data_IF_918088564080
#
_entry.id   IF_918088564080
#
_cell.length_a   1.000
_cell.length_b   1.000
_cell.length_c   1.000
_cell.angle_alpha   90.00
_cell.angle_beta   90.00
_cell.angle_gamma   90.00
#
_symmetry.space_group_name_H-M   'P 1'
#
loop_
_entity.id
_entity.type
_entity.pdbx_description
1 polymer ?
#
# COMPACT_ATOMS: atom_id res chain seq x y z
N UNK A 1 0.84 10.52 -7.08
CA UNK A 1 1.55 9.58 -6.15
C UNK A 1 0.71 8.59 -5.22
N UNK A 2 1.12 7.44 -5.43
CA UNK A 2 -0.20 6.40 -4.54
C UNK A 2 0.27 6.60 -2.87
N UNK A 3 -1.46 6.35 -2.96
CA UNK A 3 -1.72 6.27 -1.36
C UNK A 3 -1.65 4.90 -1.33
N UNK A 4 -1.49 4.88 0.54
CA UNK A 4 -1.17 3.16 1.16
C UNK A 4 -2.64 2.47 0.41
N UNK A 5 -3.78 2.93 0.42
CA UNK A 5 -4.98 2.30 0.06
C UNK A 5 -5.03 1.97 -1.51
N UNK A 6 -4.40 2.45 -2.63
CA UNK A 6 -4.19 2.41 -3.77
C UNK A 6 -2.78 1.44 -3.73
N UNK A 7 -1.85 0.96 -2.98
CA UNK A 7 -1.08 0.07 -2.75
C UNK A 7 -1.51 -1.12 -2.16
N UNK A 8 -2.61 -1.09 -1.16
CA UNK A 8 -2.98 -2.58 -0.60
C UNK A 8 -3.84 -2.89 -1.60
N UNK A 9 -4.33 -1.92 -2.68
CA UNK A 9 -5.41 -2.42 -3.46
C UNK A 9 -4.53 -3.72 -4.99
N UNK A 10 -3.21 -2.85 -5.20
CA UNK A 10 -2.56 -3.73 -6.04
C UNK A 10 -1.83 -4.66 -5.55
N UNK A 11 -1.54 -4.49 -4.10
CA UNK A 11 -0.79 -5.60 -3.58
C UNK A 11 -2.06 -6.99 -3.29
N UNK A 12 -3.10 -6.78 -3.28
CA UNK A 12 -3.87 -7.70 -2.85
C UNK A 12 -4.19 -8.14 -4.68
N UNK A 13 -4.83 -7.77 -5.99
CA UNK A 13 -4.77 -8.03 -7.15
C UNK A 13 -3.71 -8.45 -7.49
N UNK A 14 -2.37 -7.96 -6.78
CA UNK A 14 -0.71 -8.95 -7.39
C UNK A 14 -0.83 -10.46 -6.55
N UNK A 15 -1.82 -10.25 -5.43
CA UNK A 15 -1.97 -11.77 -4.74
C UNK A 15 -3.04 -12.90 -5.27
N UNK A 16 -4.08 -12.36 -6.26
CA UNK A 16 -4.78 -12.96 -7.25
C UNK A 16 -4.39 -13.33 -8.25
N UNK A 17 -3.36 -12.98 -8.73
CA UNK A 17 -2.14 -13.39 -9.96
C UNK A 17 -1.27 -14.18 -9.62
N UNK A 18 -0.87 -14.11 -8.85
CA UNK A 18 0.53 -14.82 -8.21
C UNK A 18 -0.06 -16.77 -7.50
N UNK A 19 1.34 -17.29 -7.45
CA UNK A 19 0.69 -18.55 -6.30
C UNK A 19 1.94 -19.18 -5.90
N UNK A 20 1.68 -20.33 -4.94
CA UNK A 20 2.23 -20.30 -4.18
C UNK A 20 3.07 -19.29 -2.54
N UNK A 21 4.30 -19.21 -1.99
CA UNK A 21 4.38 -18.50 -1.44
C UNK A 21 4.14 -16.62 -1.28
N UNK A 22 4.04 -16.41 -2.66
CA UNK A 22 3.98 -15.20 -2.86
C UNK A 22 2.51 -14.81 -2.64
N UNK A 23 1.36 -15.65 -2.98
CA UNK A 23 0.02 -15.62 -2.15
C UNK A 23 0.06 -14.87 -1.03
N UNK A 24 0.60 -15.46 -0.03
CA UNK A 24 0.44 -15.32 1.29
C UNK A 24 1.49 -14.03 1.34
N UNK A 25 2.83 -13.77 0.83
CA UNK A 25 3.35 -12.69 0.83
C UNK A 25 2.25 -11.02 0.68
N UNK A 26 2.23 -11.42 -0.27
CA UNK A 26 1.14 -10.13 -1.05
C UNK A 26 -0.17 -9.67 -0.16
N UNK A 27 -0.77 -11.28 -0.02
CA UNK A 27 -2.07 -10.82 1.17
C UNK A 27 -1.94 -10.47 2.42
N UNK A 28 -0.51 -10.47 2.82
CA UNK A 28 -0.10 -10.22 4.11
C UNK A 28 0.57 -8.68 4.53
N UNK A 29 0.66 -8.28 2.95
CA UNK A 29 1.56 -6.91 2.65
C UNK A 29 0.12 -6.12 2.59
N UNK A 30 -0.71 -6.59 1.61
CA UNK A 30 -2.12 -5.68 1.45
C UNK A 30 -3.05 -5.51 2.82
N UNK A 31 -3.03 -6.51 3.62
CA UNK A 31 -3.28 -6.07 5.02
C UNK A 31 -2.43 -5.15 5.93
N UNK A 32 -1.41 -5.22 5.91
CA UNK A 32 -0.33 -4.44 6.58
C UNK A 32 -0.65 -2.94 5.93
N UNK A 33 -0.88 -3.10 4.80
CA UNK A 33 -0.63 -1.52 4.28
C UNK A 33 -1.82 -0.24 5.05
N UNK A 34 -3.35 -1.16 5.25
CA UNK A 34 -4.08 -0.46 6.32
C UNK A 34 -3.71 0.30 7.39
N UNK A 35 -2.84 -0.44 7.71
CA UNK A 35 -2.31 -0.24 9.43
C UNK A 35 -0.69 0.79 9.70
N UNK A 36 -0.31 0.58 8.04
CA UNK A 36 1.30 1.53 8.00
C UNK A 36 1.14 2.67 9.04
N UNK A 37 1.99 3.35 9.89
CA UNK A 37 1.70 4.38 10.35
C UNK A 37 1.80 5.66 9.33
N UNK A 38 2.70 5.36 8.28
CA UNK A 38 2.94 6.24 7.02
C UNK A 38 2.75 6.03 6.08
N UNK A 39 2.56 7.07 5.02
CA UNK A 39 2.85 7.23 3.68
C UNK A 39 3.74 6.54 2.80
N UNK A 40 3.81 5.19 2.36
CA UNK A 40 5.04 4.86 1.45
C UNK A 40 5.69 6.17 0.18
N UNK A 41 4.59 6.87 0.10
CA UNK A 41 5.06 8.13 -0.30
C UNK A 41 6.12 9.25 0.55
N UNK A 42 5.64 9.16 1.63
CA UNK A 42 6.83 10.05 2.73
C UNK A 42 7.88 9.17 2.93
N UNK A 43 8.07 7.90 3.14
CA UNK A 43 9.29 7.33 3.03
C UNK A 43 9.90 7.38 1.89
N UNK A 44 9.62 7.34 0.85
CA UNK A 44 10.51 7.46 -0.25
C UNK A 44 11.21 9.14 -0.71
N UNK A 45 10.18 9.94 -0.01
CA UNK A 45 10.63 11.05 -0.01
C UNK A 45 11.86 12.00 0.98
N UNK A 46 11.69 10.71 1.86
CA UNK A 46 12.26 11.05 2.93
C UNK A 46 14.02 10.10 3.11
N UNK A 47 14.19 9.08 1.60
CA UNK A 47 15.25 8.07 1.46
C UNK A 47 15.03 6.87 2.32
N UNK A 48 14.09 6.88 3.00
CA UNK A 48 14.14 5.67 4.08
C UNK A 48 13.27 3.95 3.30
N UNK A 49 13.86 3.04 3.74
CA UNK A 49 13.71 2.07 3.85
C UNK A 49 12.26 1.43 3.56
N UNK A 50 11.66 1.01 2.57
CA UNK A 50 10.28 0.80 2.35
C UNK A 50 9.95 -0.81 3.77
N UNK A 51 11.21 -1.33 3.82
CA UNK A 51 11.34 -2.46 5.07
C UNK A 51 11.15 -2.09 6.38
N UNK A 52 10.86 -0.60 6.60
CA UNK A 52 10.31 -0.30 7.87
C UNK A 52 9.15 -0.61 8.32
N UNK A 53 8.35 -0.53 6.78
CA UNK A 53 6.72 -1.11 7.09
C UNK A 53 6.29 -2.78 7.10
N UNK A 54 5.59 -3.03 7.81
CA UNK A 54 5.38 -4.05 8.61
C UNK A 54 4.85 -5.18 7.11
N UNK A 55 5.51 -6.22 6.97
CA UNK A 55 5.29 -7.05 5.86
C UNK A 55 5.66 -6.74 4.87
N UNK A 56 6.21 -5.97 4.99
CA UNK A 56 7.38 -5.32 3.20
C UNK A 56 8.92 -6.19 3.44
N UNK A 57 9.30 -6.91 2.46
CA UNK A 57 10.48 -7.27 2.79
C UNK A 57 10.69 -7.15 1.16
N UNK A 58 12.45 -7.58 0.66
CA UNK A 58 12.95 -7.31 -0.39
C UNK A 58 11.94 -7.14 -1.74
N UNK A 59 11.71 -7.88 -2.02
CA UNK A 59 10.37 -8.64 -3.03
C UNK A 59 9.58 -7.52 -3.25
N UNK A 60 8.88 -7.35 -2.46
CA UNK A 60 7.35 -6.56 -2.23
C UNK A 60 7.90 -4.67 -2.50
N UNK A 61 9.01 -4.64 -1.57
CA UNK A 61 10.36 -3.58 -1.84
C UNK A 61 10.11 -3.15 -3.54
N UNK A 62 10.98 -3.87 -4.08
CA UNK A 62 10.87 -3.73 -5.78
C UNK A 62 9.94 -3.88 -5.96
N UNK A 63 8.39 -4.19 -6.27
CA UNK A 63 7.30 -4.36 -7.01
C UNK A 63 7.08 -3.08 -6.74
N UNK A 64 6.85 -2.21 -4.98
CA UNK A 64 6.23 -1.19 -4.60
C UNK A 64 6.78 -0.12 -5.58
N UNK A 65 8.29 -0.04 -5.27
CA UNK A 65 8.68 0.48 -5.89
C UNK A 65 8.79 0.62 -7.70
N UNK A 66 8.26 -0.21 -8.28
CA UNK A 66 8.18 -0.36 -9.79
C UNK A 66 6.86 0.21 -10.41
N UNK A 67 5.52 0.09 -9.52
CA UNK A 67 4.39 0.99 -9.40
C UNK A 67 4.35 2.22 -9.56
N UNK A 68 5.41 2.57 -8.26
CA UNK A 68 5.39 4.19 -8.29
C UNK A 68 6.18 4.96 -9.52
N UNK A 69 7.37 4.28 -9.97
CA UNK A 69 7.92 4.70 -11.26
C UNK A 69 7.39 4.49 -12.31
N UNK A 70 6.79 4.00 -12.28
CA UNK A 70 5.39 2.98 -13.80
C UNK A 70 4.29 3.03 -13.02
N UNK A 71 3.25 4.31 -12.92
CA UNK A 71 2.00 3.83 -12.20
C UNK A 71 1.07 3.01 -13.12
N UNK A 72 0.11 1.72 -13.00
CA UNK A 72 -0.69 0.79 -13.93
C UNK A 72 -1.45 2.61 -14.42
N UNK A 73 -1.45 2.16 -15.79
CA UNK A 73 -2.51 2.78 -16.37
C UNK A 73 -3.83 2.55 -16.25
N UNK A 74 -4.39 1.41 -15.78
CA UNK A 74 -5.61 0.88 -15.46
C UNK A 74 -5.81 2.04 -14.39
N UNK A 75 -7.37 2.55 -14.18
CA UNK A 75 -7.74 3.16 -13.02
C UNK A 75 -7.91 1.99 -11.73
N UNK A 76 -7.69 2.35 -10.58
CA UNK A 76 -7.48 1.19 -9.83
C UNK A 76 -8.84 0.98 -9.28
N UNK A 77 -9.88 0.53 -10.12
CA UNK A 77 -11.07 0.77 -9.77
C UNK A 77 -11.13 -0.81 -8.31
N UNK A 78 -11.40 -0.34 -7.89
CA UNK A 78 -11.64 -1.06 -6.11
C UNK A 78 -12.54 -1.99 -5.93
N UNK A 79 -12.89 -3.66 -6.02
CA UNK A 79 -14.19 -3.56 -6.23
C UNK A 79 -14.61 -3.37 -4.87
N UNK A 80 -16.08 -3.44 -4.90
CA UNK A 80 -16.84 -3.11 -3.61
C UNK A 80 -16.78 -3.42 -2.23
N UNK A 81 -16.45 -4.85 -2.16
CA UNK A 81 -16.06 -5.29 -1.09
C UNK A 81 -14.90 -5.05 -0.31
N UNK A 82 -13.86 -4.24 -1.50
CA UNK A 82 -12.44 -3.43 -0.93
C UNK A 82 -12.55 -2.00 -1.01
N UNK A 83 -13.84 -1.22 -0.88
CA UNK A 83 -13.99 -0.05 -1.34
C UNK A 83 -14.27 0.73 0.21
N UNK A 84 -14.37 2.06 0.37
CA UNK A 84 -14.46 3.19 1.35
C UNK A 84 -13.48 2.71 2.41
N UNK A 85 -12.60 1.87 2.44
CA UNK A 85 -11.61 1.76 3.52
C UNK A 85 -10.35 2.95 3.35
N UNK A 86 -10.72 3.74 4.78
CA UNK A 86 -9.31 4.62 4.59
C UNK A 86 -8.05 3.66 5.98
N UNK A 87 -7.03 4.12 5.55
CA UNK A 87 -5.69 3.66 6.22
C UNK A 87 -5.56 4.51 7.42
N UNK A 88 -4.49 3.88 7.93
CA UNK A 88 -4.14 4.87 9.22
C UNK A 88 -3.27 5.68 9.32
N UNK A 89 -2.52 5.92 8.49
CA UNK A 89 -1.59 7.83 7.97
C UNK A 89 -2.67 8.31 7.34
N UNK A 90 -4.09 8.18 6.51
CA UNK A 90 -5.00 8.93 5.71
C UNK A 90 -5.62 9.45 6.97
N UNK A 91 -6.21 8.40 7.56
CA UNK A 91 -7.13 8.91 9.31
C UNK A 91 -6.11 10.23 9.91
N UNK A 92 -4.87 9.55 10.26
CA UNK A 92 -4.03 10.65 11.00
C UNK A 92 -4.19 12.25 10.45
N UNK A 93 -3.94 12.23 9.22
CA UNK A 93 -4.08 13.56 8.48
C UNK A 93 -5.40 14.14 8.52
N UNK A 94 -6.01 13.49 8.33
CA UNK A 94 -7.63 13.67 8.38
C UNK A 94 -7.72 14.37 10.15
N UNK A 95 -8.01 13.33 10.34
CA UNK A 95 -8.01 14.11 12.70
C UNK A 95 -7.24 15.27 12.36
N UNK A 96 -5.34 15.21 11.81
CA UNK A 96 -4.80 16.46 12.20
C UNK A 96 -5.29 17.96 11.57
N UNK A 97 -6.57 17.71 10.41
CA UNK A 97 -7.28 18.65 10.14
C UNK A 97 -8.62 19.69 10.90
N UNK A 98 -8.49 18.69 12.07
CA UNK A 98 -10.04 19.13 12.52
C UNK A 98 -9.63 18.97 13.81
N UNK A 99 -9.02 20.08 14.34
CA UNK A 99 -8.76 20.18 15.63
C UNK A 99 -10.17 20.08 16.59
N UNK A 100 -10.12 19.45 18.02
CA UNK A 100 -11.40 19.83 18.47
C UNK A 100 -11.68 20.86 19.17
#
# INVERSE_FOLDING_TARGET
MLSNTQIAELLAREAEKESGILVRAYRRAARSAFLWPEQVATLIEQERSLSELRSIGPFITKRILRWIDKPPKETILVPPIRRDFVTLADARVLLAKVPD
#
